data_IF_926477076240
#
_entry.id   IF_926477076240
#
_cell.length_a   1.000
_cell.length_b   1.000
_cell.length_c   1.000
_cell.angle_alpha   90.00
_cell.angle_beta   90.00
_cell.angle_gamma   90.00
#
_symmetry.space_group_name_H-M   'P 1'
#
loop_
_entity.id
_entity.type
_entity.pdbx_description
1 polymer ?
#
# COMPACT_ATOMS: atom_id res chain seq x y z
N UNK A 1 37.46 -10.56 0.10
CA UNK A 1 36.58 -9.75 -0.50
C UNK A 1 35.63 -10.37 -0.63
N UNK A 2 34.23 -9.50 -0.22
CA UNK A 2 33.38 -9.93 0.23
C UNK A 2 32.72 -10.11 -1.15
N UNK A 3 31.60 -10.99 -1.53
CA UNK A 3 30.75 -10.79 -2.69
C UNK A 3 29.78 -9.64 -2.43
N UNK A 4 29.49 -9.05 -3.78
CA UNK A 4 28.78 -7.63 -4.06
C UNK A 4 27.20 -8.22 -3.66
N UNK A 5 26.58 -7.58 -2.66
CA UNK A 5 25.40 -7.96 -1.97
C UNK A 5 24.29 -7.79 -3.12
N UNK A 6 24.07 -8.84 -3.67
CA UNK A 6 22.86 -9.25 -4.80
C UNK A 6 21.96 -7.77 -4.06
N UNK A 7 21.60 -6.51 -4.54
CA UNK A 7 20.67 -5.85 -4.99
C UNK A 7 19.48 -6.33 -4.87
N UNK A 8 18.38 -6.41 -4.06
CA UNK A 8 17.07 -6.93 -4.43
C UNK A 8 16.20 -5.58 -4.44
N UNK A 9 14.66 -6.48 -5.06
CA UNK A 9 13.82 -5.13 -5.54
C UNK A 9 13.31 -4.87 -3.96
N UNK A 10 13.49 -5.49 -3.24
CA UNK A 10 13.02 -4.61 -1.82
C UNK A 10 14.15 -3.01 -1.31
N UNK A 11 15.22 -3.66 -1.53
CA UNK A 11 16.17 -2.60 -1.20
C UNK A 11 15.88 -1.61 -2.62
N UNK A 12 15.54 -1.62 -3.56
CA UNK A 12 15.08 -0.50 -4.45
C UNK A 12 13.80 0.34 -4.24
N UNK A 13 13.30 -0.49 -3.96
CA UNK A 13 11.74 -0.09 -2.79
C UNK A 13 12.35 1.20 -2.02
N UNK A 14 12.65 0.60 -0.70
CA UNK A 14 13.25 1.09 0.37
C UNK A 14 14.09 2.50 -0.35
N UNK A 15 15.29 2.21 -0.74
CA UNK A 15 16.00 3.45 -1.14
C UNK A 15 14.99 4.67 -1.57
N UNK A 16 13.78 4.15 -2.67
CA UNK A 16 13.37 5.44 -3.00
C UNK A 16 12.34 6.00 -2.29
N UNK A 17 11.35 5.13 -1.25
CA UNK A 17 11.43 5.79 0.07
C UNK A 17 11.84 6.44 1.36
N UNK A 18 13.25 5.76 1.37
CA UNK A 18 14.06 6.91 2.04
C UNK A 18 14.40 8.52 1.34
N UNK A 19 14.93 7.85 0.65
CA UNK A 19 15.12 9.40 -0.57
C UNK A 19 13.66 10.40 -0.56
N UNK A 20 12.62 10.14 -0.64
CA UNK A 20 11.77 10.88 -0.57
C UNK A 20 11.14 11.35 1.05
N UNK A 21 11.36 10.77 1.86
CA UNK A 21 11.70 10.99 3.36
C UNK A 21 12.66 12.16 3.28
N UNK A 22 13.92 11.40 3.12
CA UNK A 22 14.68 12.24 3.55
C UNK A 22 14.93 13.78 3.01
N UNK A 23 13.68 13.95 1.49
CA UNK A 23 13.47 14.97 0.66
C UNK A 23 12.37 15.76 1.77
N UNK A 24 12.11 15.45 2.72
CA UNK A 24 10.90 15.56 3.82
C UNK A 24 9.69 15.51 3.14
N UNK A 25 9.33 14.10 2.03
CA UNK A 25 7.89 14.07 1.40
C UNK A 25 7.95 12.61 1.81
N UNK A 26 6.38 12.61 2.48
CA UNK A 26 6.52 11.23 3.12
C UNK A 26 5.14 10.82 1.19
N UNK A 27 6.11 9.57 0.36
CA UNK A 27 5.50 8.90 -0.43
C UNK A 27 4.10 8.84 -0.54
N UNK A 28 3.31 8.50 0.68
CA UNK A 28 2.35 7.85 0.47
C UNK A 28 1.16 9.50 0.50
N UNK A 29 1.46 10.58 0.99
CA UNK A 29 0.96 11.39 0.99
C UNK A 29 0.49 12.12 -0.45
N UNK A 30 0.71 11.78 -1.43
CA UNK A 30 1.11 12.42 -2.52
C UNK A 30 -0.94 12.71 -3.29
N UNK A 31 -1.03 13.91 -3.40
CA UNK A 31 -2.96 13.95 -4.28
C UNK A 31 -2.97 13.54 -5.36
N UNK A 32 -3.16 12.32 -5.39
CA UNK A 32 -3.95 11.43 -6.49
C UNK A 32 -4.79 10.65 -6.35
N UNK A 33 -6.09 11.15 -7.72
CA UNK A 33 -6.66 10.31 -8.09
C UNK A 33 -6.46 9.04 -7.94
N UNK A 34 -6.03 8.01 -7.73
CA UNK A 34 -5.95 6.63 -8.68
C UNK A 34 -6.96 5.32 -8.07
N UNK A 35 -7.42 4.89 -9.55
CA UNK A 35 -7.94 3.55 -9.13
C UNK A 35 -6.77 2.57 -8.68
N UNK A 36 -6.91 1.48 -8.08
CA UNK A 36 -5.68 0.42 -7.64
C UNK A 36 -5.43 0.20 -8.71
N UNK A 37 -3.92 0.34 -9.00
CA UNK A 37 -3.18 0.07 -9.99
C UNK A 37 -3.45 -1.23 -10.39
N UNK A 38 -3.26 -1.69 -11.97
CA UNK A 38 -3.75 -2.81 -12.34
C UNK A 38 -2.77 -3.12 -13.51
N UNK A 39 -2.80 -4.67 -14.15
CA UNK A 39 -2.32 -5.55 -15.35
C UNK A 39 -2.97 -4.54 -16.46
N UNK A 40 -2.38 -4.11 -17.19
CA UNK A 40 -3.51 -3.64 -18.52
C UNK A 40 -3.85 -5.00 -19.32
N UNK A 41 -3.61 -6.44 -19.44
CA UNK A 41 -3.87 -7.25 -20.31
C UNK A 41 -4.54 -8.07 -19.11
N UNK A 42 -4.74 -8.89 -17.90
CA UNK A 42 -5.01 -9.27 -17.15
C UNK A 42 -6.67 -8.51 -16.33
N UNK A 43 -5.94 -7.74 -16.00
CA UNK A 43 -6.88 -6.46 -15.54
C UNK A 43 -7.62 -6.74 -14.36
N UNK A 44 -5.93 -7.49 -13.65
CA UNK A 44 -6.43 -7.67 -12.16
C UNK A 44 -5.46 -6.35 -11.46
N UNK A 45 -6.32 -6.34 -10.45
CA UNK A 45 -5.23 -5.09 -9.60
C UNK A 45 -4.41 -6.01 -8.79
N UNK A 46 -3.27 -5.06 -8.70
CA UNK A 46 -1.84 -5.16 -8.08
C UNK A 46 -2.36 -5.18 -6.62
N UNK A 47 -1.63 -6.04 -5.47
CA UNK A 47 -2.26 -6.15 -4.15
C UNK A 47 -0.49 -5.46 -3.63
N UNK A 48 -0.55 -5.86 -2.29
CA UNK A 48 0.61 -5.33 -1.02
C UNK A 48 1.61 -4.41 -1.65
N UNK A 49 2.60 -4.70 -1.41
CA UNK A 49 3.73 -3.51 -1.90
C UNK A 49 4.05 -3.21 -3.80
N UNK A 50 3.37 -4.00 -4.15
CA UNK A 50 3.30 -3.69 -5.75
C UNK A 50 2.31 -2.91 -6.08
N UNK A 51 1.23 -2.82 -5.42
CA UNK A 51 0.30 -1.76 -5.35
C UNK A 51 0.87 -0.28 -4.76
N UNK A 52 1.26 -0.84 -3.74
CA UNK A 52 2.02 0.88 -3.18
C UNK A 52 2.92 1.16 -4.01
N UNK A 53 3.87 1.04 -4.54
CA UNK A 53 5.11 0.60 -5.90
C UNK A 53 4.41 2.25 -6.71
N UNK A 54 3.49 1.05 -7.54
CA UNK A 54 2.79 1.61 -8.48
C UNK A 54 2.32 3.02 -8.26
N UNK A 55 1.23 2.50 -7.28
CA UNK A 55 0.60 3.84 -7.13
C UNK A 55 1.41 5.44 -6.57
N UNK A 56 2.56 5.25 -5.38
CA UNK A 56 3.19 6.29 -5.42
C UNK A 56 4.77 6.68 -6.11
N UNK A 57 4.84 5.73 -6.78
CA UNK A 57 6.03 6.20 -7.92
C UNK A 57 5.46 6.21 -9.31
N UNK A 58 4.40 5.50 -9.38
CA UNK A 58 3.76 5.40 -10.81
C UNK A 58 3.12 6.64 -11.35
N UNK A 59 2.58 6.40 -13.03
CA UNK A 59 1.88 8.08 -13.26
C UNK A 59 0.87 7.18 -14.41
N UNK A 60 0.45 6.43 -14.17
CA UNK A 60 -0.97 5.59 -14.60
C UNK A 60 -1.70 4.40 -13.80
N UNK A 61 -2.88 4.12 -14.23
CA UNK A 61 -3.68 2.96 -13.61
C UNK A 61 -3.29 1.91 -14.02
N UNK A 62 -2.95 1.67 -15.14
CA UNK A 62 -2.55 0.56 -16.08
C UNK A 62 -0.67 0.40 -16.22
N UNK A 63 -0.49 -0.68 -16.01
CA UNK A 63 0.82 -1.35 -16.60
C UNK A 63 1.21 -1.91 -16.81
N UNK A 64 1.70 -2.56 -18.19
CA UNK A 64 2.69 -3.63 -18.75
C UNK A 64 4.07 -4.10 -18.42
N UNK A 65 4.51 -5.35 -18.43
CA UNK A 65 5.49 -5.53 -19.07
C UNK A 65 5.92 -4.97 -20.64
N UNK A 66 7.46 -5.32 -20.65
CA UNK A 66 7.81 -4.49 -21.66
C UNK A 66 7.37 -5.81 -22.73
N UNK A 67 7.53 -6.95 -23.01
CA UNK A 67 6.80 -8.20 -23.37
C UNK A 67 5.72 -7.89 -23.77
N UNK A 68 4.48 -7.62 -22.41
CA UNK A 68 2.84 -7.23 -22.77
C UNK A 68 2.63 -5.79 -24.09
N UNK A 69 3.68 -4.86 -23.82
CA UNK A 69 3.10 -3.87 -24.78
C UNK A 69 3.94 -4.19 -26.17
N UNK A 70 4.84 -5.39 -26.36
CA UNK A 70 5.19 -5.95 -27.69
C UNK A 70 3.54 -6.50 -28.05
N UNK A 71 3.63 -7.58 -27.48
CA UNK A 71 2.58 -8.45 -27.82
C UNK A 71 1.08 -7.99 -28.51
N UNK A 72 1.11 -6.36 -27.59
CA UNK A 72 0.10 -5.87 -27.77
C UNK A 72 0.41 -4.61 -29.29
N UNK A 73 1.53 -4.92 -30.35
CA UNK A 73 1.86 -3.82 -30.67
C UNK A 73 2.12 -2.76 -30.69
N UNK A 74 2.35 -2.56 -29.41
CA UNK A 74 2.89 -1.51 -29.04
C UNK A 74 4.44 -1.17 -28.93
N UNK A 75 4.68 0.30 -28.56
CA UNK A 75 5.87 1.05 -28.33
C UNK A 75 6.30 2.03 -27.43
N UNK A 76 7.59 1.27 -26.74
CA UNK A 76 7.38 2.04 -25.27
C UNK A 76 8.26 3.23 -25.51
N UNK A 77 7.94 5.01 -25.15
CA UNK A 77 8.76 5.98 -25.62
C UNK A 77 10.02 5.76 -24.89
N UNK A 78 10.77 6.72 -25.62
CA UNK A 78 12.49 6.40 -25.10
C UNK A 78 12.81 7.07 -23.72
N UNK A 79 13.74 6.47 -22.97
CA UNK A 79 14.03 6.70 -21.86
C UNK A 79 12.92 6.56 -20.72
N UNK A 80 11.85 6.03 -21.02
CA UNK A 80 10.68 5.51 -19.96
C UNK A 80 11.17 4.49 -18.79
N UNK A 81 11.21 5.00 -17.64
CA UNK A 81 11.96 4.10 -16.55
C UNK A 81 10.73 3.29 -15.94
N UNK A 82 10.81 2.13 -16.22
CA UNK A 82 9.88 0.81 -15.44
C UNK A 82 9.64 0.99 -13.86
N UNK A 83 8.70 0.65 -13.38
CA UNK A 83 8.66 0.24 -11.96
C UNK A 83 9.10 -1.25 -11.76
N UNK A 84 9.72 -1.73 -10.65
CA UNK A 84 9.34 -3.10 -10.24
C UNK A 84 8.84 -3.46 -8.94
N UNK A 85 8.20 -4.98 -9.42
CA UNK A 85 7.18 -5.27 -8.82
C UNK A 85 7.66 -6.74 -8.89
N UNK A 86 7.30 -7.72 -7.53
CA UNK A 86 7.38 -8.43 -7.12
C UNK A 86 5.99 -9.54 -7.33
N UNK A 87 6.18 -10.71 -8.12
CA UNK A 87 5.34 -11.84 -8.10
C UNK A 87 6.11 -12.95 -7.72
N UNK A 88 4.91 -14.06 -6.34
CA UNK A 88 5.70 -14.40 -6.21
C UNK A 88 4.76 -16.63 -6.69
N UNK A 89 5.73 -17.17 -7.13
CA UNK A 89 5.05 -18.55 -7.29
C UNK A 89 5.40 -19.24 -6.48
N UNK A 90 4.33 -20.08 -6.53
CA UNK A 90 4.47 -21.72 -5.77
C UNK A 90 5.02 -22.64 -6.48
N UNK A 91 6.28 -22.95 -6.20
CA UNK A 91 7.22 -24.14 -6.91
C UNK A 91 7.41 -25.40 -6.00
N UNK A 92 6.82 -26.50 -7.01
CA UNK A 92 7.27 -27.84 -5.86
C UNK A 92 8.43 -28.09 -5.79
N UNK A 93 8.46 -28.46 -4.56
CA UNK A 93 10.46 -29.01 -3.99
C UNK A 93 10.48 -30.38 -4.82
N UNK A 94 10.71 -30.57 -5.86
CA UNK A 94 11.14 -31.62 -6.74
C UNK A 94 12.02 -32.86 -5.70
N UNK A 95 12.92 -31.91 -4.89
CA UNK A 95 14.00 -33.02 -4.25
C UNK A 95 13.23 -32.92 -2.72
N UNK A 96 12.10 -32.82 -2.38
CA UNK A 96 11.41 -33.61 -1.43
C UNK A 96 10.28 -35.06 -1.50
N UNK A 97 10.08 -35.15 -0.75
CA UNK A 97 9.04 -36.53 -0.75
C UNK A 97 7.69 -36.42 -0.86
N UNK A 98 6.84 -36.37 -1.68
CA UNK A 98 5.16 -36.16 -1.43
C UNK A 98 5.23 -36.39 -0.44
N UNK A 99 4.02 -35.81 0.47
CA UNK A 99 3.47 -36.17 1.72
C UNK A 99 2.05 -35.98 1.76
N UNK A 100 1.17 -37.31 1.54
CA UNK A 100 -0.23 -37.63 1.27
C UNK A 100 -0.51 -37.09 0.24
N UNK A 101 0.30 -37.01 -1.18
CA UNK A 101 0.03 -37.05 -2.39
C UNK A 101 0.02 -35.71 -2.55
N UNK A 102 0.49 -34.96 -1.83
CA UNK A 102 0.80 -33.23 -2.34
C UNK A 102 2.34 -33.28 -2.28
N UNK A 103 2.63 -32.51 -3.02
CA UNK A 103 4.27 -32.43 -3.15
C UNK A 103 4.44 -30.97 -2.52
N UNK A 104 5.41 -31.11 -1.46
CA UNK A 104 6.28 -29.82 -0.75
C UNK A 104 6.15 -28.59 -1.68
N UNK A 105 5.54 -27.21 -1.50
CA UNK A 105 5.77 -26.15 -2.47
C UNK A 105 6.46 -25.19 -1.47
N UNK A 106 7.56 -24.42 -2.24
CA UNK A 106 7.91 -23.38 -1.80
C UNK A 106 7.71 -22.07 -2.63
N UNK A 107 7.77 -20.80 -1.61
CA UNK A 107 7.54 -19.46 -2.32
C UNK A 107 8.84 -19.29 -3.14
N UNK A 108 8.92 -19.05 -4.38
CA UNK A 108 9.82 -18.37 -5.00
C UNK A 108 9.53 -17.29 -5.40
N UNK A 109 10.35 -15.66 -5.11
CA UNK A 109 10.13 -14.66 -5.65
C UNK A 109 10.68 -14.49 -6.98
N UNK A 110 9.58 -14.15 -7.74
CA UNK A 110 10.32 -13.39 -8.92
C UNK A 110 9.88 -11.63 -8.99
N UNK A 111 11.16 -11.12 -10.39
CA UNK A 111 11.09 -9.95 -10.41
C UNK A 111 10.83 -9.28 -11.54
N UNK A 112 9.75 -8.62 -12.11
CA UNK A 112 9.33 -8.10 -13.00
C UNK A 112 9.46 -6.34 -13.29
N UNK A 113 9.62 -5.75 -14.07
CA UNK A 113 9.69 -4.80 -14.40
C UNK A 113 8.63 -4.16 -15.40
N UNK A 114 7.44 -2.84 -15.02
CA UNK A 114 6.52 -2.64 -15.56
C UNK A 114 6.36 -1.68 -15.62
N UNK A 115 5.68 -1.23 -16.99
CA UNK A 115 5.88 0.06 -17.26
C UNK A 115 4.14 0.86 -17.34
N UNK A 116 4.35 1.88 -17.05
CA UNK A 116 2.34 2.56 -17.50
C UNK A 116 2.29 2.80 -18.69
N UNK A 117 1.04 2.60 -19.23
CA UNK A 117 0.50 2.40 -20.51
C UNK A 117 0.36 3.38 -20.78
N UNK A 118 0.09 5.33 -20.25
CA UNK A 118 0.29 6.36 -20.90
C UNK A 118 1.64 6.46 -20.80
N UNK A 119 2.83 6.35 -21.62
CA UNK A 119 3.93 6.31 -21.67
C UNK A 119 4.38 4.83 -22.83
N UNK A 120 3.58 4.21 -22.99
CA UNK A 120 3.67 3.26 -24.51
C UNK A 120 2.15 3.69 -25.25
N UNK A 121 2.74 3.45 -26.65
CA UNK A 121 2.33 4.00 -28.24
C UNK A 121 1.21 2.93 -28.60
N UNK A 122 -0.28 2.66 -27.66
CA UNK A 122 -1.03 1.57 -27.62
C UNK A 122 -2.65 1.86 -28.39
N UNK A 123 -2.35 1.71 -29.45
CA UNK A 123 -3.65 3.07 -30.22
C UNK A 123 -4.75 2.06 -29.61
N UNK A 124 -4.85 0.66 -29.48
CA UNK A 124 -6.13 0.22 -29.51
C UNK A 124 -6.35 -0.26 -28.22
N UNK A 125 -5.98 0.28 -26.84
CA UNK A 125 -5.69 -0.43 -25.52
C UNK A 125 -6.85 0.86 -25.25
N UNK A 126 -7.77 -0.32 -24.35
CA UNK A 126 -9.00 0.03 -23.78
C UNK A 126 -9.19 0.56 -22.39
N UNK A 127 -9.32 1.92 -21.99
CA UNK A 127 -9.32 2.32 -20.70
C UNK A 127 -10.90 2.05 -20.38
N UNK A 128 -10.64 1.50 -19.21
CA UNK A 128 -12.33 1.48 -18.58
C UNK A 128 -12.86 2.87 -17.78
N UNK A 129 -13.79 3.50 -18.40
CA UNK A 129 -14.48 4.43 -18.14
C UNK A 129 -14.84 4.31 -16.55
N UNK A 130 -14.09 4.91 -15.40
CA UNK A 130 -14.65 4.91 -14.35
C UNK A 130 -15.39 6.11 -14.06
N UNK A 131 -17.26 5.88 -13.99
CA UNK A 131 -17.70 6.59 -13.65
C UNK A 131 -17.59 6.93 -12.10
N UNK A 132 -17.73 8.05 -11.75
CA UNK A 132 -17.31 8.04 -10.35
C UNK A 132 -18.68 8.94 -10.14
N UNK A 133 -19.89 7.77 -9.45
CA UNK A 133 -21.05 8.06 -9.23
C UNK A 133 -21.31 8.84 -7.62
N UNK A 134 -20.31 9.06 -7.12
CA UNK A 134 -20.66 9.65 -5.36
C UNK A 134 -19.59 10.64 -5.12
N UNK A 135 -19.49 11.71 -4.66
CA UNK A 135 -18.87 12.84 -4.25
C UNK A 135 -17.92 12.33 -3.13
N UNK A 136 -16.71 12.64 -2.97
CA UNK A 136 -15.17 11.78 -2.37
C UNK A 136 -16.05 11.68 -0.94
N UNK A 137 -16.50 12.61 -0.36
CA UNK A 137 -16.95 12.59 1.85
C UNK A 137 -17.91 11.42 1.62
N UNK A 138 -19.47 11.23 0.40
CA UNK A 138 -20.07 10.33 0.58
C UNK A 138 -19.44 9.06 0.53
N UNK A 139 -18.57 8.86 -0.10
CA UNK A 139 -17.91 7.44 -0.40
C UNK A 139 -16.70 7.10 1.01
N UNK A 140 -16.46 8.46 1.52
CA UNK A 140 -15.30 8.34 2.96
C UNK A 140 -16.46 7.61 4.19
N UNK A 141 -17.38 8.57 3.96
CA UNK A 141 -18.89 8.39 4.51
C UNK A 141 -19.42 6.37 4.98
N UNK A 142 -19.27 6.19 3.84
CA UNK A 142 -19.62 4.70 3.66
C UNK A 142 -18.49 3.91 3.61
N UNK A 143 -17.36 4.32 3.54
CA UNK A 143 -16.25 3.54 4.07
C UNK A 143 -16.09 3.72 5.51
N UNK A 144 -16.16 4.43 6.44
CA UNK A 144 -15.69 4.64 7.85
C UNK A 144 -16.98 3.97 8.25
N UNK A 145 -18.28 3.93 7.49
CA UNK A 145 -19.72 3.27 8.17
C UNK A 145 -19.40 1.92 8.07
N UNK A 146 -18.36 1.44 7.84
CA UNK A 146 -17.69 -0.33 8.01
C UNK A 146 -17.27 -0.52 9.44
N UNK A 147 -16.61 0.72 9.53
CA UNK A 147 -15.78 0.61 11.15
C UNK A 147 -16.82 -0.44 12.31
N UNK A 148 -16.33 -1.08 12.84
CA UNK A 148 -17.13 -1.90 13.71
C UNK A 148 -16.32 -0.94 15.93
N UNK A 149 -15.13 -0.35 15.43
CA UNK A 149 -14.62 0.05 16.65
C UNK A 149 -15.58 1.01 17.39
N UNK A 150 -15.86 1.55 18.03
CA UNK A 150 -16.71 2.35 18.63
C UNK A 150 -15.52 4.05 18.88
N UNK A 151 -16.07 4.93 17.77
CA UNK A 151 -15.82 5.99 18.07
C UNK A 151 -16.57 7.46 19.06
N UNK A 152 -15.63 7.53 19.94
CA UNK A 152 -15.99 8.86 20.94
C UNK A 152 -15.72 10.01 20.46
N UNK A 153 -16.75 10.84 20.77
CA UNK A 153 -16.11 12.61 20.16
C UNK A 153 -15.83 13.49 21.62
N UNK A 154 -14.18 14.16 21.40
CA UNK A 154 -13.80 15.08 22.41
C UNK A 154 -12.44 15.14 22.65
N UNK A 155 -12.07 15.98 23.07
CA UNK A 155 -10.58 16.19 23.46
C UNK A 155 -9.99 16.60 22.20
N UNK A 156 -8.59 17.10 22.14
CA UNK A 156 -7.93 17.63 21.26
C UNK A 156 -6.70 16.55 20.56
N UNK A 157 -6.99 15.61 20.88
CA UNK A 157 -6.02 13.93 19.91
C UNK A 157 -6.72 13.05 19.92
N UNK A 158 -6.28 12.77 18.21
CA UNK A 158 -6.92 11.17 17.74
C UNK A 158 -5.91 10.39 18.51
N UNK A 159 -6.64 8.98 19.20
CA UNK A 159 -6.26 8.26 19.19
C UNK A 159 -6.67 6.71 19.35
N UNK A 160 -6.50 5.40 18.73
CA UNK A 160 -6.79 4.17 19.31
C UNK A 160 -6.60 3.65 20.97
N UNK A 161 -7.46 3.35 21.37
CA UNK A 161 -7.11 3.16 22.78
C UNK A 161 -7.63 1.58 22.49
N UNK A 162 -6.40 0.47 22.86
CA UNK A 162 -6.42 -0.72 22.36
C UNK A 162 -7.05 -1.75 23.67
N UNK A 163 -7.02 -0.63 25.07
CA UNK A 163 -7.78 -1.25 26.40
C UNK A 163 -9.26 -1.20 26.26
N UNK A 164 -9.42 -0.46 25.83
CA UNK A 164 -11.22 0.27 25.59
C UNK A 164 -11.63 -0.50 24.75
N UNK A 165 -10.62 -0.56 23.33
CA UNK A 165 -11.21 -1.02 22.11
C UNK A 165 -12.36 0.09 21.67
N UNK A 166 -11.77 1.24 21.81
CA UNK A 166 -12.56 2.50 21.41
C UNK A 166 -11.48 3.23 20.39
N UNK A 167 -12.01 4.38 19.79
CA UNK A 167 -11.48 5.08 18.57
C UNK A 167 -12.00 6.55 19.88
N UNK A 168 -10.83 7.49 20.03
CA UNK A 168 -10.83 8.63 20.31
C UNK A 168 -10.55 9.80 19.31
N UNK A 169 -11.49 10.79 19.08
CA UNK A 169 -11.77 11.54 17.83
C UNK A 169 -11.82 13.30 18.05
N UNK A 170 -10.93 14.14 18.06
CA UNK A 170 -11.48 15.64 18.25
C UNK A 170 -13.64 15.86 17.39
N UNK A 171 -13.85 16.45 17.28
CA UNK A 171 -14.88 16.96 16.46
C UNK A 171 -14.49 17.16 15.40
N UNK A 172 -15.38 16.52 14.51
CA UNK A 172 -15.06 17.13 12.94
C UNK A 172 -14.63 18.70 12.56
N UNK A 173 -15.55 19.61 13.60
CA UNK A 173 -15.98 20.90 13.27
C UNK A 173 -13.97 21.64 13.91
N UNK A 174 -13.43 20.65 14.25
CA UNK A 174 -12.15 21.02 14.94
C UNK A 174 -11.14 20.73 14.02
N UNK A 175 -11.05 19.97 13.03
CA UNK A 175 -9.88 20.12 11.45
C UNK A 175 -10.33 21.12 10.98
N UNK A 176 -8.65 21.57 10.40
CA UNK A 176 -9.02 22.70 9.11
C UNK A 176 -9.55 22.01 7.78
N UNK A 177 -9.85 20.88 7.51
CA UNK A 177 -10.66 20.15 6.31
C UNK A 177 -11.57 19.16 6.58
N UNK A 178 -12.31 18.73 5.85
CA UNK A 178 -12.84 17.47 6.17
C UNK A 178 -11.74 16.25 5.41
N UNK A 179 -10.81 16.24 4.45
CA UNK A 179 -9.43 15.36 4.52
C UNK A 179 -9.41 15.08 5.21
N UNK A 180 -8.87 15.95 6.28
CA UNK A 180 -7.78 15.99 7.55
C UNK A 180 -8.70 14.84 8.48
N UNK A 181 -9.90 14.97 8.72
CA UNK A 181 -11.27 14.53 9.53
C UNK A 181 -10.79 13.11 9.38
N UNK A 182 -11.05 12.94 7.93
CA UNK A 182 -11.25 11.59 7.27
C UNK A 182 -10.05 10.58 7.11
N UNK A 183 -9.09 10.97 7.10
CA UNK A 183 -7.63 10.67 6.75
C UNK A 183 -7.05 9.97 8.25
N UNK A 184 -7.35 11.08 9.38
CA UNK A 184 -6.60 10.76 11.09
C UNK A 184 -7.89 9.77 11.52
N UNK A 185 -9.59 9.91 10.93
CA UNK A 185 -10.04 8.76 11.39
C UNK A 185 -9.60 7.25 10.81
N UNK A 186 -9.21 7.40 9.17
CA UNK A 186 -8.78 6.14 9.08
C UNK A 186 -7.49 5.48 9.47
N UNK A 187 -6.57 6.57 9.96
CA UNK A 187 -6.01 5.83 10.53
C UNK A 187 -6.16 5.57 12.12
N UNK A 188 -6.91 5.83 13.04
CA UNK A 188 -6.92 5.54 13.64
C UNK A 188 -8.16 3.63 13.76
N UNK A 189 -8.51 3.74 12.81
CA UNK A 189 -9.36 2.62 12.16
C UNK A 189 -7.89 1.58 11.79
N UNK A 190 -7.22 1.96 11.34
CA UNK A 190 -5.78 1.03 11.03
C UNK A 190 -5.36 0.96 12.12
N UNK A 191 -5.48 1.33 13.26
CA UNK A 191 -4.79 0.67 14.84
C UNK A 191 -4.99 -0.34 15.26
N UNK A 192 -6.94 0.24 14.59
CA UNK A 192 -8.11 -0.72 15.50
C UNK A 192 -7.85 -2.23 15.11
N UNK A 193 -7.69 -2.35 13.69
CA UNK A 193 -7.41 -4.04 12.64
C UNK A 193 -6.14 -4.43 13.17
N UNK A 194 -5.12 -3.59 13.92
CA UNK A 194 -4.44 -5.01 14.52
C UNK A 194 -4.59 -5.92 15.21
N UNK A 195 -3.88 -7.03 15.18
CA UNK A 195 -4.34 -8.38 15.56
C UNK A 195 -3.15 -9.04 16.05
N UNK A 196 -3.64 -9.81 16.97
CA UNK A 196 -2.58 -11.03 18.01
C UNK A 196 -1.25 -10.23 18.22
N UNK A 197 -1.34 -9.20 17.90
CA UNK A 197 0.00 -8.80 18.95
C UNK A 197 -0.51 -7.26 19.77
N UNK A 198 0.68 -7.48 21.54
CA UNK A 198 0.15 -5.79 22.03
C UNK A 198 0.33 -4.71 21.30
N UNK A 199 -0.46 -3.79 21.48
CA UNK A 199 0.11 -2.28 21.21
C UNK A 199 1.39 -2.09 21.41
N UNK A 200 2.35 -1.74 21.12
CA UNK A 200 3.72 -1.50 21.76
C UNK A 200 3.48 0.30 21.82
N UNK A 201 3.86 0.89 23.00
CA UNK A 201 3.48 2.66 23.68
C UNK A 201 5.16 2.95 23.39
N UNK A 202 5.86 2.20 23.51
CA UNK A 202 7.29 2.83 23.15
C UNK A 202 7.54 3.26 21.43
N UNK A 203 7.24 4.75 21.80
CA UNK A 203 7.86 5.61 20.42
C UNK A 203 8.93 5.49 19.96
N UNK A 204 9.79 4.92 20.15
CA UNK A 204 10.93 4.62 20.01
C UNK A 204 11.40 3.43 19.52
N UNK A 205 9.99 2.04 19.42
CA UNK A 205 10.46 1.19 18.98
C UNK A 205 10.45 0.91 17.77
N UNK A 206 10.93 -0.31 17.60
CA UNK A 206 10.88 -0.84 16.04
C UNK A 206 9.53 -0.93 15.10
N UNK A 207 9.03 -1.96 16.69
CA UNK A 207 7.00 -1.87 16.41
C UNK A 207 6.51 -1.45 16.57
N UNK A 208 6.42 -0.16 17.07
CA UNK A 208 5.54 0.70 16.94
C UNK A 208 5.79 1.79 15.95
N UNK A 209 6.98 1.74 15.43
CA UNK A 209 7.54 2.82 13.92
C UNK A 209 6.57 1.93 12.75
N UNK A 210 7.08 0.67 13.05
CA UNK A 210 6.20 -0.28 11.89
C UNK A 210 4.86 -0.49 11.90
N UNK A 211 3.93 0.03 12.94
CA UNK A 211 2.66 0.09 13.42
C UNK A 211 1.93 1.43 13.06
N UNK A 212 2.81 2.44 12.95
CA UNK A 212 2.69 3.57 12.79
C UNK A 212 2.31 3.75 10.91
N UNK A 213 3.42 3.32 10.37
CA UNK A 213 3.55 3.31 9.03
C UNK A 213 2.12 2.12 8.55
N UNK A 214 1.86 0.83 8.99
CA UNK A 214 0.82 0.71 8.35
C UNK A 214 -0.19 1.31 8.69
N UNK A 215 -0.40 2.07 9.77
CA UNK A 215 -1.93 3.33 9.96
C UNK A 215 -1.29 3.99 8.97
N UNK A 216 -0.47 4.59 8.17
CA UNK A 216 -0.41 5.48 7.73
C UNK A 216 -0.65 4.98 6.28
N UNK A 217 -0.08 3.82 5.93
CA UNK A 217 -0.52 3.29 4.62
C UNK A 217 -2.33 2.80 4.75
N UNK A 218 -2.51 2.47 5.26
CA UNK A 218 -3.98 1.69 5.51
C UNK A 218 -4.80 3.07 5.10
N UNK A 219 -4.63 4.18 5.55
CA UNK A 219 -5.58 5.45 5.58
C UNK A 219 -5.38 5.93 4.30
N UNK A 220 -3.57 6.00 3.60
CA UNK A 220 -3.65 6.21 2.37
C UNK A 220 -4.50 5.14 1.55
N UNK A 221 -4.98 4.41 1.52
CA UNK A 221 -5.39 3.02 0.82
C UNK A 221 -6.89 3.37 1.02
N UNK A 222 -7.31 3.84 2.22
CA UNK A 222 -9.19 4.55 2.33
C UNK A 222 -9.27 5.67 1.85
N UNK A 223 -8.07 6.86 1.66
CA UNK A 223 -8.16 7.77 0.97
C UNK A 223 -8.40 7.73 -0.40
N UNK A 224 -7.32 6.75 -1.20
CA UNK A 224 -7.53 6.55 -2.60
C UNK A 224 -8.80 5.87 -2.91
N UNK A 225 -9.12 5.12 -2.56
CA UNK A 225 -10.54 4.49 -3.02
C UNK A 225 -11.65 5.36 -2.53
N UNK A 226 -11.51 6.47 -1.74
CA UNK A 226 -12.79 7.54 -1.88
C UNK A 226 -12.86 8.81 -2.41
N UNK A 227 -11.31 8.97 -3.22
CA UNK A 227 -10.96 9.85 -3.92
C UNK A 227 -10.62 11.41 -3.30
N UNK A 228 -10.59 11.36 -2.36
CA UNK A 228 -10.37 12.40 -1.10
C UNK A 228 -8.89 12.54 -1.47
N UNK A 229 -8.41 13.54 -1.98
CA UNK A 229 -7.45 14.09 -1.60
C UNK A 229 -7.15 14.93 -0.79
N UNK A 230 -6.50 13.81 0.59
CA UNK A 230 -5.75 14.78 1.31
C UNK A 230 -4.22 15.43 1.29
N UNK A 231 -4.37 16.80 0.75
CA UNK A 231 -2.93 17.46 0.53
C UNK A 231 -2.01 17.67 1.59
N UNK A 232 -2.62 17.15 2.60
CA UNK A 232 -1.60 17.14 4.20
C UNK A 232 -2.15 16.56 5.39
N UNK A 233 -2.18 15.30 6.01
CA UNK A 233 -3.00 14.99 6.54
C UNK A 233 -2.59 15.16 8.11
N UNK A 234 -1.40 14.72 8.18
CA UNK A 234 -0.46 14.67 9.31
C UNK A 234 0.24 15.64 8.67
N UNK A 235 0.96 16.87 10.18
CA UNK A 235 2.02 17.03 10.37
C UNK A 235 2.91 16.49 10.05
N UNK A 236 3.80 16.35 9.30
CA UNK A 236 4.61 15.81 8.76
C UNK A 236 6.18 16.42 10.37
N UNK A 237 5.65 15.84 11.10
CA UNK A 237 6.65 16.21 12.58
C UNK A 237 7.55 15.36 12.16
N UNK A 238 9.25 16.76 12.27
CA UNK A 238 10.43 15.89 11.69
C UNK A 238 10.71 14.71 12.46
N UNK A 239 10.09 14.68 13.69
CA UNK A 239 10.45 13.36 14.53
C UNK A 239 9.73 11.91 14.09
N UNK A 240 8.43 11.99 13.07
CA UNK A 240 7.97 11.26 12.47
C UNK A 240 8.47 10.34 11.46
N UNK A 241 9.21 11.54 10.42
CA UNK A 241 10.13 11.17 9.34
C UNK A 241 11.17 10.82 10.06
N UNK A 242 11.68 11.28 10.99
CA UNK A 242 13.09 10.94 11.12
C UNK A 242 13.12 9.17 12.10
N UNK A 243 12.21 8.74 12.71
CA UNK A 243 12.08 7.65 13.20
C UNK A 243 11.69 6.28 11.90
N UNK A 244 11.31 6.97 10.78
CA UNK A 244 10.66 6.22 9.89
C UNK A 244 11.61 6.15 8.72
N UNK A 245 12.72 7.29 9.10
CA UNK A 245 14.20 7.13 8.04
C UNK A 245 15.21 6.11 8.93
N UNK A 246 14.97 6.05 9.85
CA UNK A 246 16.01 5.31 10.95
C UNK A 246 15.43 4.16 10.86
N UNK A 247 14.24 3.23 11.13
CA UNK A 247 13.33 1.89 10.98
C UNK A 247 13.93 1.70 9.30
N UNK A 248 13.76 2.13 8.44
CA UNK A 248 13.90 1.75 7.23
C UNK A 248 15.43 1.68 6.82
N UNK A 249 16.23 2.49 6.99
CA UNK A 249 17.93 2.33 7.38
C UNK A 249 17.86 1.29 7.23
N UNK A 250 17.98 0.46 8.92
CA UNK A 250 17.95 -0.41 9.62
C UNK A 250 17.26 -1.91 9.23
N UNK A 251 15.99 -1.50 8.81
CA UNK A 251 15.50 -3.01 7.67
C UNK A 251 14.42 -2.17 6.42
N UNK A 252 15.37 -2.69 5.67
CA UNK A 252 15.32 -2.44 4.05
C UNK A 252 13.74 -3.11 3.46
N UNK A 253 13.55 -4.19 4.36
CA UNK A 253 12.33 -4.98 4.29
C UNK A 253 11.10 -4.25 4.71
N UNK A 254 11.01 -3.58 5.98
CA UNK A 254 10.16 -2.95 6.85
C UNK A 254 8.89 -2.12 5.63
N UNK A 255 9.17 -1.72 4.75
CA UNK A 255 7.96 -1.33 3.79
C UNK A 255 6.92 -2.12 3.16
N UNK A 256 8.09 -3.39 2.87
CA UNK A 256 7.52 -4.26 2.46
C UNK A 256 6.06 -4.87 3.28
N UNK A 257 6.95 -5.19 4.63
CA UNK A 257 5.71 -5.64 5.65
C UNK A 257 5.11 -4.78 6.27
N UNK A 258 5.36 -3.44 5.92
CA UNK A 258 4.14 -2.82 6.81
C UNK A 258 3.25 -2.18 5.47
N UNK A 259 3.49 -2.66 4.40
CA UNK A 259 2.78 -2.07 3.08
C UNK A 259 1.73 -3.48 2.79
N UNK A 260 2.23 -4.85 3.03
CA UNK A 260 1.70 -6.01 2.92
C UNK A 260 0.48 -6.24 4.05
N UNK A 261 0.71 -5.73 5.77
CA UNK A 261 -0.01 -5.59 6.30
C UNK A 261 -0.99 -4.52 6.24
N UNK A 262 -0.62 -3.46 6.02
CA UNK A 262 -2.01 -2.60 5.41
C UNK A 262 -3.20 -2.98 4.41
N UNK A 263 -2.23 -3.70 3.67
CA UNK A 263 -3.10 -3.95 2.42
C UNK A 263 -4.30 -5.47 3.48
N UNK A 264 -3.62 -6.04 3.91
CA UNK A 264 -4.66 -7.23 4.27
C UNK A 264 -5.45 -6.47 5.66
N UNK A 265 -5.25 -5.66 6.24
CA UNK A 265 -6.34 -5.04 7.14
C UNK A 265 -7.27 -4.25 6.24
N UNK A 266 -6.91 -3.49 5.11
CA UNK A 266 -8.03 -3.07 4.22
C UNK A 266 -9.38 -4.14 3.23
N UNK A 267 -8.16 -4.88 3.00
CA UNK A 267 -8.68 -6.09 2.63
C UNK A 267 -10.41 -6.53 3.49
N UNK A 268 -9.57 -6.71 4.94
CA UNK A 268 -10.61 -7.24 5.84
C UNK A 268 -11.55 -5.94 6.19
N UNK A 269 -11.30 -5.14 5.78
CA UNK A 269 -12.39 -3.89 6.57
C UNK A 269 -13.49 -3.78 5.84
N UNK A 270 -13.02 -3.78 4.24
CA UNK A 270 -13.90 -3.82 3.13
C UNK A 270 -14.56 -5.17 2.78
N UNK A 271 -14.28 -6.23 4.09
CA UNK A 271 -15.28 -7.41 3.71
C UNK A 271 -14.71 -7.93 2.25
N UNK A 272 -14.07 -7.79 1.75
CA UNK A 272 -13.20 -8.84 1.32
C UNK A 272 -12.31 -10.09 1.93
N UNK A 273 -13.21 -10.97 2.20
CA UNK A 273 -12.76 -12.24 3.02
C UNK A 273 -10.77 -12.58 1.95
N UNK A 274 -9.96 -12.77 2.86
CA UNK A 274 -9.18 -13.08 2.05
C UNK A 274 -8.79 -14.45 1.65
N UNK A 275 -9.44 -14.20 0.01
CA UNK A 275 -9.17 -15.75 -0.77
C UNK A 275 -7.66 -16.18 -0.43
N UNK A 276 -7.66 -17.64 -0.06
CA UNK A 276 -6.30 -18.02 -0.30
C UNK A 276 -5.79 -17.64 -1.40
N UNK A 277 -3.95 -17.04 -1.22
CA UNK A 277 -3.91 -16.75 -2.60
C UNK A 277 -3.26 -18.11 -3.59
N UNK A 278 -4.15 -18.47 -3.85
CA UNK A 278 -4.34 -19.94 -4.83
C UNK A 278 -4.21 -19.19 -6.52
N UNK A 279 -3.03 -19.36 -6.75
CA UNK A 279 -3.28 -19.68 -8.23
C UNK A 279 -3.39 -18.12 -9.20
N UNK A 280 -2.46 -17.34 -9.05
CA UNK A 280 -2.56 -16.67 -10.42
C UNK A 280 -1.61 -17.68 -11.57
N UNK A 281 -2.18 -18.04 -12.54
CA UNK A 281 -1.43 -19.03 -13.26
C UNK A 281 -1.57 -18.09 -14.63
N UNK A 282 0.03 -17.92 -15.06
CA UNK A 282 0.44 -16.97 -16.21
C UNK A 282 -0.93 -16.50 -17.45
#
# INVERSE_FOLDING_TARGET
>A
MSQPTKITVADVIADRFITSLQNGVAPWQKPWVSVSPQNGVSRKPYSGVNAFTLAFYGSDDYYLTFNQIKALGGQLEAGTKGLPITYFAAIEDKKKPMVNGKADRFLLARYYTVFPVNKANLPDFKRANKVITFTPVEAAEKLAALNKTPVTFGGNSAHFDPRKKTIGMPRPESFKSIEQYYATLFHEIGHSLKEGEKHNTDCFSKEYAKEELVAELFASICLNETGLLATTVFDNSSAYLQNWLTALSNDKTLIQKAASEAFKRWKRFNGEVAAVETEVTA
#
